data_IF_475008739217
#
_entry.id   IF_475008739217
#
_cell.length_a   1.000
_cell.length_b   1.000
_cell.length_c   1.000
_cell.angle_alpha   90.00
_cell.angle_beta   90.00
_cell.angle_gamma   90.00
#
_symmetry.space_group_name_H-M   'P 1'
#
loop_
_entity.id
_entity.type
_entity.pdbx_description
1 polymer ?
#
# COMPACT_ATOMS: atom_id res chain seq x y z
N UNK A 1 -1.34 32.59 56.63
CA UNK A 1 -1.68 32.21 55.42
C UNK A 1 -0.70 31.97 54.11
N UNK A 2 0.40 32.25 54.27
CA UNK A 2 1.65 32.28 53.17
C UNK A 2 1.86 30.77 53.01
N UNK A 3 1.40 29.90 53.93
CA UNK A 3 1.89 28.37 53.75
C UNK A 3 0.79 27.35 52.87
N UNK A 4 -0.40 28.41 52.90
CA UNK A 4 -1.46 27.63 52.20
C UNK A 4 -1.25 27.84 50.37
N UNK A 5 -0.15 29.34 50.29
CA UNK A 5 -0.87 29.77 49.29
C UNK A 5 0.49 28.96 48.18
N UNK A 6 1.67 28.24 49.05
CA UNK A 6 2.61 27.84 48.47
C UNK A 6 2.32 26.23 48.55
N UNK A 7 1.56 25.77 48.96
CA UNK A 7 1.05 24.24 49.39
C UNK A 7 -0.03 24.52 48.08
N UNK A 8 -0.91 25.25 47.59
CA UNK A 8 -1.59 24.83 46.65
C UNK A 8 -0.88 25.69 45.46
N UNK A 9 0.16 26.43 45.16
CA UNK A 9 1.12 26.56 44.09
C UNK A 9 1.89 25.39 43.62
N UNK A 10 2.63 24.50 44.62
CA UNK A 10 3.21 23.18 44.53
C UNK A 10 2.17 22.25 43.76
N UNK A 11 0.85 21.93 44.89
CA UNK A 11 -0.18 21.22 43.96
C UNK A 11 -0.74 21.76 42.56
N UNK A 12 -0.78 23.08 42.00
CA UNK A 12 -0.89 22.94 40.85
C UNK A 12 0.56 23.01 39.49
N UNK A 13 1.52 22.68 40.02
CA UNK A 13 2.97 22.48 39.10
C UNK A 13 2.87 21.05 39.22
N UNK A 14 2.37 20.38 40.11
CA UNK A 14 2.45 18.97 40.06
C UNK A 14 1.61 18.52 39.05
N UNK A 15 0.46 18.95 39.18
CA UNK A 15 -0.89 18.78 38.41
C UNK A 15 -0.68 18.69 36.88
N UNK A 16 -0.09 20.00 36.87
CA UNK A 16 0.74 20.36 35.21
C UNK A 16 1.64 19.64 34.82
N UNK A 17 2.60 19.44 35.57
CA UNK A 17 3.33 18.49 35.11
C UNK A 17 3.26 17.07 34.99
N UNK A 18 2.37 16.60 35.82
CA UNK A 18 1.24 14.83 34.91
C UNK A 18 0.65 15.17 34.27
N UNK A 19 -0.16 16.44 33.50
CA UNK A 19 -0.82 16.45 32.61
C UNK A 19 0.22 16.87 31.55
N UNK A 20 0.94 17.05 31.68
CA UNK A 20 1.96 17.38 30.57
C UNK A 20 2.91 16.07 29.83
N UNK A 21 3.29 14.90 31.14
CA UNK A 21 3.70 13.91 30.62
C UNK A 21 2.23 12.90 30.48
N UNK A 22 1.70 12.61 30.67
CA UNK A 22 0.26 12.27 29.82
C UNK A 22 0.55 12.57 28.27
N UNK A 23 0.22 13.87 27.84
CA UNK A 23 -0.17 14.21 26.55
C UNK A 23 1.50 13.74 25.89
N UNK A 24 2.59 13.96 26.47
CA UNK A 24 3.20 13.31 25.90
C UNK A 24 3.84 11.65 25.55
N UNK A 25 2.92 10.85 26.64
CA UNK A 25 2.97 9.45 26.46
C UNK A 25 1.92 8.94 25.06
N UNK A 26 0.68 9.63 24.96
CA UNK A 26 -0.14 9.45 24.58
C UNK A 26 0.28 9.42 23.31
N UNK A 27 1.56 11.04 22.96
CA UNK A 27 2.03 11.19 21.60
C UNK A 27 2.75 10.09 20.77
N UNK A 28 3.19 9.84 21.92
CA UNK A 28 4.00 8.78 21.86
C UNK A 28 3.71 7.18 21.14
N UNK A 29 2.99 7.18 21.50
CA UNK A 29 1.99 6.11 21.51
C UNK A 29 1.29 5.91 19.78
N UNK A 30 0.55 7.10 19.92
CA UNK A 30 0.12 7.06 18.68
C UNK A 30 1.18 7.56 17.06
N UNK A 31 2.38 7.71 17.51
CA UNK A 31 3.59 7.66 16.62
C UNK A 31 3.96 6.31 16.60
N UNK A 32 4.22 5.49 17.70
CA UNK A 32 4.37 3.90 17.57
C UNK A 32 3.41 3.57 16.75
N UNK A 33 2.06 3.36 16.61
CA UNK A 33 1.10 2.78 15.70
C UNK A 33 1.17 2.85 14.42
N UNK A 34 1.35 4.34 14.31
CA UNK A 34 1.63 5.02 12.96
C UNK A 34 2.86 4.13 12.03
N UNK A 35 3.69 4.38 12.82
CA UNK A 35 5.17 3.60 12.46
C UNK A 35 4.70 2.27 12.37
N UNK A 36 4.23 1.20 12.95
CA UNK A 36 3.91 -0.01 13.41
C UNK A 36 2.92 -0.20 11.29
N UNK A 37 1.80 0.42 11.69
CA UNK A 37 1.19 0.59 10.25
C UNK A 37 1.64 0.79 9.12
N UNK A 38 2.89 1.41 8.76
CA UNK A 38 3.61 1.98 7.66
C UNK A 38 4.58 0.66 7.43
N UNK A 39 4.75 0.31 8.58
CA UNK A 39 5.18 -1.21 8.29
C UNK A 39 4.92 -2.52 7.63
N UNK A 40 3.47 -2.38 8.73
CA UNK A 40 2.75 -3.72 8.01
C UNK A 40 2.34 -3.04 6.42
N UNK A 41 1.93 -1.99 6.50
CA UNK A 41 1.54 -1.52 4.78
C UNK A 41 2.73 -1.68 3.73
N UNK A 42 4.22 -1.49 3.95
CA UNK A 42 5.08 -1.43 3.30
C UNK A 42 5.00 -3.80 3.13
N UNK A 43 5.43 -4.18 4.05
CA UNK A 43 4.62 -5.52 4.00
C UNK A 43 3.58 -6.24 3.11
N UNK A 44 2.68 -5.30 2.89
CA UNK A 44 1.50 -6.14 2.17
C UNK A 44 1.98 -4.96 0.56
N UNK A 45 2.44 -4.14 0.48
CA UNK A 45 2.72 -3.82 -0.96
C UNK A 45 3.85 -4.62 -1.37
N UNK A 46 5.30 -5.18 -0.61
CA UNK A 46 6.22 -5.93 -1.19
C UNK A 46 5.24 -7.43 -1.73
N UNK A 47 4.19 -8.01 -0.56
CA UNK A 47 3.93 -9.47 -0.99
C UNK A 47 3.08 -9.39 -2.28
N UNK A 48 2.27 -7.76 -2.39
CA UNK A 48 1.77 -8.04 -3.46
C UNK A 48 2.67 -7.18 -5.04
N UNK A 49 3.86 -6.85 -4.92
CA UNK A 49 4.62 -6.92 -6.17
C UNK A 49 5.21 -8.26 -6.07
N UNK A 50 5.28 -9.96 -5.55
CA UNK A 50 5.48 -10.80 -5.65
C UNK A 50 4.63 -11.69 -6.33
N UNK A 51 3.21 -11.25 -5.76
CA UNK A 51 1.73 -11.56 -6.18
C UNK A 51 2.32 -11.69 -7.87
N UNK A 52 2.28 -9.89 -8.29
CA UNK A 52 2.25 -9.71 -9.77
C UNK A 52 3.74 -10.46 -10.39
N UNK A 53 4.22 -10.27 -9.68
CA UNK A 53 5.91 -11.02 -10.28
C UNK A 53 6.00 -12.59 -10.98
N UNK A 54 5.45 -12.77 -10.04
CA UNK A 54 5.01 -14.53 -9.72
C UNK A 54 4.19 -15.06 -11.43
N UNK A 55 3.75 -14.16 -12.14
CA UNK A 55 2.96 -14.27 -13.64
C UNK A 55 3.76 -14.05 -15.01
N UNK A 56 2.97 -13.84 -15.61
CA UNK A 56 3.47 -14.23 -17.04
C UNK A 56 3.61 -12.19 -17.35
N UNK A 57 4.63 -12.66 -18.51
CA UNK A 57 5.15 -10.90 -18.54
C UNK A 57 3.43 -10.18 -19.17
N UNK A 58 2.99 -11.14 -20.11
CA UNK A 58 1.76 -10.91 -21.52
C UNK A 58 1.02 -12.07 -21.34
N UNK A 59 -0.08 -11.79 -21.82
CA UNK A 59 -0.75 -12.75 -21.95
C UNK A 59 0.01 -13.82 -22.97
N UNK A 60 0.45 -12.92 -23.86
CA UNK A 60 0.91 -13.49 -25.36
C UNK A 60 2.27 -14.71 -25.15
N UNK A 61 3.13 -13.99 -23.90
CA UNK A 61 4.19 -15.25 -23.86
C UNK A 61 3.66 -16.23 -23.00
N UNK A 62 2.51 -16.25 -22.53
CA UNK A 62 1.94 -18.19 -22.05
C UNK A 62 2.40 -19.11 -22.94
N UNK A 63 2.28 -18.86 -23.89
CA UNK A 63 2.27 -19.52 -24.89
C UNK A 63 3.59 -20.04 -26.32
N UNK A 64 4.40 -18.67 -25.51
CA UNK A 64 5.73 -18.57 -26.51
C UNK A 64 6.79 -17.75 -26.04
N UNK A 65 7.88 -16.91 -26.85
CA UNK A 65 8.70 -16.16 -26.81
C UNK A 65 8.41 -14.99 -27.53
N UNK A 66 7.10 -14.23 -28.09
CA UNK A 66 6.44 -13.52 -28.99
C UNK A 66 7.56 -11.98 -28.81
N UNK A 67 7.80 -11.73 -30.08
CA UNK A 67 8.26 -10.13 -30.11
C UNK A 67 7.59 -9.11 -29.81
N UNK A 68 7.53 -7.64 -29.10
CA UNK A 68 7.61 -7.14 -28.65
C UNK A 68 6.18 -6.37 -29.17
N UNK A 69 6.30 -6.53 -30.56
CA UNK A 69 5.23 -5.95 -31.51
C UNK A 69 3.64 -6.64 -31.71
N UNK A 70 4.04 -7.97 -30.58
CA UNK A 70 2.84 -8.68 -30.59
C UNK A 70 1.90 -8.91 -29.14
N UNK A 71 2.72 -8.36 -28.39
CA UNK A 71 2.39 -7.80 -26.91
C UNK A 71 1.29 -7.54 -27.13
N UNK A 72 0.53 -7.36 -25.33
CA UNK A 72 -0.91 -7.00 -25.59
C UNK A 72 -1.09 -5.39 -25.26
N UNK A 73 -1.28 -4.52 -26.31
CA UNK A 73 -1.73 -3.11 -25.97
C UNK A 73 -2.02 -2.84 -24.99
N UNK A 74 -1.31 -1.34 -24.71
CA UNK A 74 -2.10 -0.75 -23.48
C UNK A 74 -3.22 -0.78 -23.21
N UNK A 75 -3.82 0.07 -24.64
CA UNK A 75 -5.54 -0.09 -25.09
C UNK A 75 -6.09 -1.17 -24.49
N UNK A 76 -5.33 -2.71 -24.49
CA UNK A 76 -5.99 -3.85 -24.70
C UNK A 76 -6.09 -4.15 -23.28
N UNK A 77 -5.47 -3.49 -22.34
CA UNK A 77 -5.05 -4.12 -20.72
C UNK A 77 -6.42 -4.39 -20.04
N UNK A 78 -6.47 -5.34 -19.58
CA UNK A 78 -8.28 -5.77 -18.59
C UNK A 78 -8.20 -4.61 -17.78
N UNK A 79 -9.21 -4.07 -17.39
CA UNK A 79 -9.48 -3.32 -16.17
C UNK A 79 -10.71 -3.54 -14.87
N UNK A 80 -10.63 -3.43 -13.59
CA UNK A 80 -11.85 -3.56 -13.40
C UNK A 80 -11.70 -5.50 -12.56
N UNK A 81 -10.68 -5.94 -13.29
CA UNK A 81 -10.67 -7.67 -12.64
C UNK A 81 -10.68 -7.36 -11.27
N UNK A 82 -11.55 -8.82 -10.56
CA UNK A 82 -11.64 -9.41 -9.46
C UNK A 82 -10.27 -10.29 -9.55
N UNK A 83 -9.37 -9.96 -9.08
CA UNK A 83 -8.20 -11.02 -9.31
C UNK A 83 -8.46 -12.26 -8.16
N UNK A 84 -8.11 -13.42 -8.21
CA UNK A 84 -8.09 -14.86 -7.35
C UNK A 84 -6.90 -14.12 -6.47
N UNK A 85 -5.31 -13.91 -6.66
CA UNK A 85 -4.68 -14.01 -6.36
C UNK A 85 -5.26 -12.98 -4.90
N UNK A 86 -5.99 -12.17 -5.02
CA UNK A 86 -6.05 -11.15 -4.31
C UNK A 86 -7.59 -11.60 -3.66
N UNK A 87 -8.09 -12.40 -3.46
CA UNK A 87 -9.26 -13.56 -2.68
C UNK A 87 -10.80 -12.84 -3.46
N UNK A 88 -10.05 -12.17 -5.05
CA UNK A 88 -11.35 -12.13 -5.66
C UNK A 88 -11.79 -13.64 -6.17
N UNK A 89 -12.67 -13.17 -7.55
CA UNK A 89 -13.21 -14.35 -8.58
C UNK A 89 -12.27 -14.54 -9.83
N UNK A 90 -12.04 -13.69 -10.23
CA UNK A 90 -11.35 -13.63 -11.50
C UNK A 90 -9.60 -14.18 -11.73
N UNK A 91 -9.41 -14.85 -12.67
CA UNK A 91 -8.31 -15.23 -12.91
C UNK A 91 -7.56 -14.53 -13.46
N UNK A 92 -6.30 -14.40 -12.68
CA UNK A 92 -5.25 -12.81 -13.09
C UNK A 92 -3.93 -13.75 -13.44
N UNK A 93 -3.47 -14.35 -14.68
CA UNK A 93 -2.75 -15.31 -15.26
C UNK A 93 -1.30 -14.40 -15.90
N UNK A 94 -1.55 -12.82 -16.01
CA UNK A 94 -0.27 -12.10 -16.70
C UNK A 94 -0.38 -11.06 -16.11
N UNK A 95 0.38 -10.45 -16.19
CA UNK A 95 0.91 -8.60 -15.57
C UNK A 95 0.28 -7.60 -15.65
N UNK A 96 -0.23 -7.86 -17.01
CA UNK A 96 -1.64 -6.87 -17.52
C UNK A 96 -2.81 -6.88 -16.78
N UNK A 97 -3.17 -7.96 -16.48
CA UNK A 97 -4.38 -8.56 -15.71
C UNK A 97 -4.54 -8.13 -14.35
N UNK A 98 -3.31 -7.39 -13.59
CA UNK A 98 -3.72 -6.38 -12.78
C UNK A 98 -4.02 -4.82 -12.68
N UNK A 99 -3.57 -4.53 -14.39
CA UNK A 99 -4.02 -2.73 -14.44
C UNK A 99 -5.83 -2.43 -13.87
N UNK A 100 -5.29 -1.54 -13.04
CA UNK A 100 -6.87 -1.06 -12.51
C UNK A 100 -7.54 -2.00 -11.97
N UNK A 101 -7.10 -3.44 -11.27
CA UNK A 101 -8.14 -4.40 -11.01
C UNK A 101 -8.76 -3.10 -10.07
N UNK A 102 -9.68 -4.35 -9.50
CA UNK A 102 -10.83 -3.97 -8.56
C UNK A 102 -10.11 -3.68 -7.23
N UNK A 103 -9.95 -2.99 -6.40
CA UNK A 103 -9.14 -2.32 -5.30
C UNK A 103 -9.71 -3.83 -4.46
N UNK A 104 -8.32 -4.51 -4.17
CA UNK A 104 -8.62 -5.43 -3.04
C UNK A 104 -7.87 -4.71 -1.59
N UNK A 105 -9.12 -6.07 -0.46
CA UNK A 105 -8.83 -5.67 0.76
C UNK A 105 -7.51 -6.77 1.04
N UNK A 106 -6.70 -6.54 2.05
CA UNK A 106 -6.05 -7.34 2.73
C UNK A 106 -6.24 -7.12 3.90
N UNK A 107 -5.84 -8.27 4.79
CA UNK A 107 -5.94 -7.73 6.22
C UNK A 107 -4.95 -8.41 7.30
N UNK A 108 -4.50 -7.62 8.09
CA UNK A 108 -3.42 -8.21 8.89
C UNK A 108 -3.39 -7.88 10.46
N UNK A 109 -3.86 -9.03 10.76
CA UNK A 109 -3.96 -9.34 12.13
C UNK A 109 -2.84 -9.11 12.99
N UNK A 110 -3.10 -8.36 13.91
CA UNK A 110 -1.87 -8.12 15.08
C UNK A 110 -2.51 -8.48 16.63
N UNK A 111 -1.33 -8.47 18.04
CA UNK A 111 -2.19 -8.53 19.12
C UNK A 111 -2.78 -7.10 19.42
N UNK A 112 -4.15 -7.53 19.87
CA UNK A 112 -5.06 -6.21 19.73
C UNK A 112 -5.46 -5.68 18.65
N UNK A 113 -5.72 -6.37 17.21
CA UNK A 113 -6.78 -5.73 16.32
C UNK A 113 -6.28 -6.34 15.11
N UNK A 114 -7.07 -6.10 13.90
CA UNK A 114 -6.74 -6.16 12.85
C UNK A 114 -6.91 -5.07 11.75
N UNK A 115 -6.17 -4.94 11.12
CA UNK A 115 -5.85 -4.15 10.35
C UNK A 115 -5.87 -3.86 8.83
N UNK A 116 -7.16 -3.38 8.02
CA UNK A 116 -7.43 -3.69 6.84
C UNK A 116 -6.89 -2.44 5.61
N UNK A 117 -6.03 -2.69 4.57
CA UNK A 117 -5.07 -1.90 3.66
C UNK A 117 -5.80 -2.61 2.13
N UNK A 118 -6.14 -1.49 1.12
CA UNK A 118 -6.77 -1.22 0.57
C UNK A 118 -5.54 -1.81 -0.61
N UNK A 119 -5.55 -2.12 -1.87
CA UNK A 119 -4.70 -2.19 -2.83
C UNK A 119 -5.36 -1.94 -4.35
N UNK A 120 -4.20 -0.77 -4.79
CA UNK A 120 -4.27 -0.29 -6.10
C UNK A 120 -3.39 -0.97 -6.85
N UNK A 121 -3.64 -1.49 -7.92
CA UNK A 121 -2.45 -1.51 -9.34
C UNK A 121 -2.49 -1.07 -10.57
N UNK A 122 -1.78 -0.88 -10.68
CA UNK A 122 -1.68 0.25 -11.90
C UNK A 122 -0.27 -0.54 -12.32
N UNK A 123 -0.37 -0.81 -14.16
CA UNK A 123 0.66 -0.95 -14.92
C UNK A 123 0.88 -0.72 -16.29
N UNK A 124 2.23 -0.21 -16.81
CA UNK A 124 2.39 0.53 -18.15
C UNK A 124 3.43 0.06 -18.56
N UNK A 125 3.72 0.25 -19.88
CA UNK A 125 4.42 -0.07 -20.30
C UNK A 125 6.06 1.15 -20.35
N UNK A 126 7.12 0.95 -20.20
CA UNK A 126 7.92 1.76 -19.87
C UNK A 126 9.37 1.71 -20.97
N UNK A 127 9.73 2.41 -21.59
CA UNK A 127 10.68 2.51 -22.19
C UNK A 127 12.31 2.10 -21.92
N UNK A 128 13.00 2.85 -22.53
CA UNK A 128 14.62 2.37 -22.55
C UNK A 128 15.03 3.24 -21.27
N UNK A 129 14.64 4.63 -20.91
CA UNK A 129 14.67 5.83 -19.94
C UNK A 129 14.03 5.37 -18.95
N UNK A 130 13.09 4.15 -18.66
CA UNK A 130 11.80 3.99 -17.54
C UNK A 130 11.07 5.11 -17.54
N UNK A 131 10.38 5.76 -18.72
CA UNK A 131 9.38 6.54 -18.62
C UNK A 131 7.83 5.54 -19.10
N UNK A 132 6.75 5.76 -18.70
CA UNK A 132 5.91 5.38 -19.52
C UNK A 132 5.75 6.13 -20.63
N UNK A 133 5.04 5.20 -21.76
CA UNK A 133 5.10 4.86 -23.27
C UNK A 133 3.85 3.90 -23.18
N UNK A 134 3.22 4.59 -24.12
CA UNK A 134 1.77 3.97 -24.84
C UNK A 134 2.12 2.94 -26.02
N UNK A 135 3.68 2.55 -26.10
CA UNK A 135 4.28 1.71 -27.42
C UNK A 135 4.70 0.29 -26.33
N UNK A 136 3.98 -1.03 -27.43
CA UNK A 136 4.73 -2.31 -26.44
C UNK A 136 6.45 -2.24 -26.37
N UNK A 137 6.93 -2.75 -25.23
CA UNK A 137 8.36 -2.73 -24.86
C UNK A 137 8.21 -4.57 -24.14
N UNK A 138 9.74 -4.11 -23.99
CA UNK A 138 9.80 -5.30 -23.34
C UNK A 138 9.87 -5.00 -21.34
N UNK A 139 9.33 -3.86 -21.06
CA UNK A 139 9.48 -3.85 -19.91
C UNK A 139 8.19 -3.26 -19.30
N UNK A 140 7.57 -3.30 -18.64
CA UNK A 140 6.33 -3.09 -17.47
C UNK A 140 6.49 -2.41 -16.07
N UNK A 141 6.37 -1.22 -15.61
CA UNK A 141 6.26 -0.68 -14.76
C UNK A 141 4.95 -1.01 -13.82
N UNK A 142 4.79 -1.55 -12.88
CA UNK A 142 4.13 -1.91 -12.05
C UNK A 142 4.11 -1.28 -10.75
N UNK A 143 3.12 -0.56 -10.76
CA UNK A 143 2.85 0.47 -9.12
C UNK A 143 2.13 -0.08 -8.60
N UNK A 144 2.14 -0.41 -7.37
CA UNK A 144 1.09 -0.69 -6.13
C UNK A 144 0.95 0.37 -4.99
N UNK A 145 -0.35 0.55 -4.60
CA UNK A 145 -0.78 1.80 -3.81
C UNK A 145 -1.08 0.96 -2.29
N UNK A 146 -0.69 1.23 -1.23
CA UNK A 146 -1.41 0.51 -0.21
C UNK A 146 -1.98 1.68 0.76
N UNK A 147 -3.20 1.37 0.95
CA UNK A 147 -3.69 2.48 1.89
C UNK A 147 -4.71 1.82 2.95
N UNK A 148 -4.76 2.69 3.92
CA UNK A 148 -5.37 2.06 5.50
C UNK A 148 -7.26 2.34 4.79
N UNK A 149 -7.68 0.97 5.11
CA UNK A 149 -9.26 0.44 4.99
C UNK A 149 -9.68 0.81 6.15
N UNK A 150 -10.02 2.26 6.84
CA UNK A 150 -10.86 1.67 8.30
C UNK A 150 -12.30 2.02 8.09
N UNK A 151 -12.86 2.23 7.29
CA UNK A 151 -14.47 2.74 6.57
C UNK A 151 -14.41 3.91 6.62
N UNK A 152 -15.31 4.57 6.48
CA UNK A 152 -15.74 5.97 6.09
C UNK A 152 -15.48 7.33 7.18
N UNK A 153 -15.90 6.45 8.50
CA UNK A 153 -16.24 6.90 9.63
C UNK A 153 -14.90 7.23 10.66
N UNK A 154 -13.68 7.12 10.45
CA UNK A 154 -12.44 6.49 11.25
C UNK A 154 -11.19 7.46 10.35
N UNK A 155 -10.67 8.33 11.12
CA UNK A 155 -9.54 8.90 10.42
C UNK A 155 -8.85 7.88 10.30
N UNK A 156 -8.26 7.91 8.91
CA UNK A 156 -7.04 7.18 8.31
C UNK A 156 -5.70 7.16 9.42
N UNK A 157 -4.85 5.72 9.82
CA UNK A 157 -3.85 5.78 10.98
C UNK A 157 -2.68 6.59 9.59
N UNK A 158 -2.94 5.78 7.95
CA UNK A 158 -1.42 6.42 7.25
C UNK A 158 -2.15 8.05 6.71
N UNK A 159 -1.56 8.77 6.78
CA UNK A 159 -1.81 9.86 6.06
C UNK A 159 -1.97 10.09 4.42
N UNK A 160 -0.95 9.32 4.01
CA UNK A 160 -0.18 8.99 2.73
C UNK A 160 -0.57 7.57 1.93
N UNK A 161 -0.94 7.40 0.77
CA UNK A 161 -0.73 5.90 0.32
C UNK A 161 0.52 5.18 0.23
N UNK A 162 0.91 4.29 1.07
CA UNK A 162 2.35 3.75 0.86
C UNK A 162 2.37 3.18 -1.06
N UNK A 163 3.06 4.13 -1.73
CA UNK A 163 3.74 3.20 -3.23
C UNK A 163 5.18 2.61 -3.09
N UNK A 164 4.82 1.54 -3.77
CA UNK A 164 5.75 0.82 -4.24
C UNK A 164 5.69 0.49 -5.73
N UNK A 165 7.41 1.07 -6.69
CA UNK A 165 6.93 0.54 -7.79
C UNK A 165 7.86 -0.08 -8.57
N UNK A 166 7.94 -0.94 -9.20
CA UNK A 166 9.12 -2.40 -9.38
C UNK A 166 8.82 -2.12 -11.31
N UNK A 167 9.74 -2.37 -12.12
CA UNK A 167 10.52 -2.52 -13.11
C UNK A 167 10.30 -3.99 -13.75
N UNK A 168 9.40 -4.68 -14.09
CA UNK A 168 9.69 -6.41 -14.78
C UNK A 168 9.98 -6.42 -15.87
N UNK A 169 11.11 -7.18 -16.44
CA UNK A 169 11.44 -7.45 -17.56
C UNK A 169 11.07 -7.82 -18.40
N UNK A 170 10.66 -8.78 -19.51
CA UNK A 170 10.73 -9.86 -20.55
C UNK A 170 12.10 -10.02 -20.94
N UNK A 171 12.66 -11.16 -20.74
CA UNK A 171 13.97 -11.57 -21.35
C UNK A 171 13.57 -13.24 -22.01
#
# INVERSE_FOLDING_TARGET
MPQTLLSIAGLLIVTLLSFSQQQANINTQQTAIRAEMQQMAIGVAKQSVEVVRARAFDDSTKSGDPPPSELTKPENFPTGKDCQAFGGSDTCDSIEDFHEMTPAIDSVSVPGGTFAFEIEIEVHYVDSDLKRTNSRTERKEVTIRVRDNRGPNQEPLLHEPITFTEVLGYV
#
